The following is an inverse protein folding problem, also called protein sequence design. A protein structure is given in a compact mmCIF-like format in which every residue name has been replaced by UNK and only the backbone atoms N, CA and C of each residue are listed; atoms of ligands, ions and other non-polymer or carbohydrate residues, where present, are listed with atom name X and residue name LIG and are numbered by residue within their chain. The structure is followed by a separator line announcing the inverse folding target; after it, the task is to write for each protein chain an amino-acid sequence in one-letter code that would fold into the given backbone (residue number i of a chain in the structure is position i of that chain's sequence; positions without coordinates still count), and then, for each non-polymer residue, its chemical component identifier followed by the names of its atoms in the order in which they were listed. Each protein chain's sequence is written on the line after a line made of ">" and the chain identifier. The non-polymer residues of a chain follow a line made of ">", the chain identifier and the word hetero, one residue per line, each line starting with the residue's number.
data_IF_846105922869
#
_entry.id   IF_846105922869
#
_cell.length_a   1.000
_cell.length_b   1.000
_cell.length_c   1.000
_cell.angle_alpha   90.00
_cell.angle_beta   90.00
_cell.angle_gamma   90.00
#
_symmetry.space_group_name_H-M   'P 1'
#
loop_
_entity.id
_entity.type
_entity.pdbx_description
1 polymer ?
#
# COMPACT_ATOMS: atom_id res chain seq x y z
N UNK A 1 5.06 19.08 -10.34
CA UNK A 1 4.18 18.06 -10.50
C UNK A 1 3.07 17.95 -8.87
N UNK A 2 1.98 17.99 -9.63
CA UNK A 2 1.12 18.29 -8.46
C UNK A 2 0.86 17.71 -7.56
N UNK A 3 0.41 17.38 -6.48
CA UNK A 3 0.60 16.54 -5.17
C UNK A 3 -0.86 16.12 -5.11
N UNK A 4 -1.12 14.32 -6.08
CA UNK A 4 -2.44 13.84 -6.13
C UNK A 4 -2.56 13.47 -4.40
N UNK A 5 -3.35 14.44 -3.59
CA UNK A 5 -3.54 14.56 -2.14
C UNK A 5 -4.96 13.44 -2.81
N UNK A 6 -4.97 11.89 -2.12
CA UNK A 6 -5.43 11.09 -2.37
C UNK A 6 -6.60 11.18 -1.13
N UNK A 7 -7.71 12.31 -1.29
CA UNK A 7 -8.56 12.69 -0.46
C UNK A 7 -9.38 11.98 -0.50
N UNK A 8 -10.05 10.58 0.26
CA UNK A 8 -10.89 9.81 0.30
C UNK A 8 -12.42 10.18 0.94
N UNK A 9 -12.96 11.25 0.39
CA UNK A 9 -14.13 11.37 1.27
C UNK A 9 -15.35 10.70 1.49
N UNK A 10 -15.13 10.02 2.25
CA UNK A 10 -16.73 9.60 2.71
C UNK A 10 -17.52 10.28 3.25
N UNK A 11 -18.99 10.07 2.86
CA UNK A 11 -20.28 11.02 3.57
C UNK A 11 -20.25 11.02 5.42
N UNK A 12 -18.68 10.76 5.95
CA UNK A 12 -19.02 11.02 7.67
C UNK A 12 -17.66 11.82 8.05
N UNK A 13 -18.00 12.65 8.72
CA UNK A 13 -17.32 14.10 8.80
C UNK A 13 -15.50 13.82 9.39
N UNK A 14 -14.71 12.98 9.15
CA UNK A 14 -13.65 12.56 8.93
C UNK A 14 -12.43 12.45 8.03
N UNK A 15 -11.64 13.78 8.21
CA UNK A 15 -10.63 13.70 7.50
C UNK A 15 -9.42 12.88 7.44
N UNK A 16 -8.68 12.38 6.81
CA UNK A 16 -7.28 11.52 7.16
C UNK A 16 -6.45 12.02 5.87
N UNK A 17 -5.44 12.18 6.28
CA UNK A 17 -4.25 12.50 5.58
C UNK A 17 -3.62 11.04 5.41
N UNK A 18 -3.03 10.84 4.33
CA UNK A 18 -2.53 9.28 3.94
C UNK A 18 -0.98 9.97 3.97
N UNK A 19 0.20 9.44 4.82
CA UNK A 19 1.71 9.72 4.52
C UNK A 19 2.26 8.25 3.52
N UNK A 20 2.40 8.59 2.33
CA UNK A 20 2.93 7.15 2.32
C UNK A 20 5.09 6.85 1.43
N UNK A 21 5.35 6.31 1.22
CA UNK A 21 6.50 6.27 1.19
C UNK A 21 6.50 5.71 -0.39
N UNK A 22 7.60 5.59 -1.07
CA UNK A 22 7.67 4.68 -2.44
C UNK A 22 6.64 3.34 -2.47
N UNK A 23 6.17 2.75 -1.57
CA UNK A 23 5.73 1.24 -2.10
C UNK A 23 4.31 1.41 -0.83
N UNK A 24 3.56 2.21 -0.02
CA UNK A 24 3.07 2.01 1.25
C UNK A 24 2.63 3.31 2.02
N UNK A 25 1.51 3.15 2.37
CA UNK A 25 1.00 4.07 3.72
C UNK A 25 2.42 3.81 5.05
N UNK A 26 2.87 5.01 5.15
CA UNK A 26 3.79 4.54 6.63
C UNK A 26 2.90 5.28 8.21
N UNK A 27 1.89 6.49 7.58
CA UNK A 27 1.55 7.15 8.73
C UNK A 27 0.45 7.66 8.39
N UNK A 28 -0.64 8.09 9.19
CA UNK A 28 -2.20 8.80 8.93
C UNK A 28 -2.03 9.97 10.01
N UNK A 29 -2.34 10.86 9.83
CA UNK A 29 -3.12 11.89 10.83
C UNK A 29 -4.14 12.06 10.15
N UNK A 30 -5.28 12.79 11.52
CA UNK A 30 -6.35 13.59 11.38
C UNK A 30 -6.44 15.13 10.78
N UNK A 31 -7.14 14.80 9.91
CA UNK A 31 -7.10 15.85 9.01
C UNK A 31 -8.77 16.73 9.15
N UNK A 32 -9.17 16.45 10.34
CA UNK A 32 -10.72 16.71 10.77
C UNK A 32 -10.76 18.04 11.22
N UNK A 33 -11.39 18.98 10.29
CA UNK A 33 -11.71 20.38 11.32
C UNK A 33 -12.25 20.45 12.31
N UNK A 34 -11.97 20.77 13.29
CA UNK A 34 -12.67 21.13 15.09
C UNK A 34 -12.24 19.87 15.65
N UNK A 35 -12.02 18.70 15.49
CA UNK A 35 -11.49 17.06 15.89
C UNK A 35 -10.18 17.65 17.23
N UNK A 36 -10.57 17.49 18.61
CA UNK A 36 -8.97 17.45 19.38
C UNK A 36 -7.86 16.47 19.18
N UNK A 37 -8.37 15.76 18.09
CA UNK A 37 -6.95 15.28 17.40
C UNK A 37 -6.25 15.91 16.16
N UNK A 38 -6.99 17.11 15.48
CA UNK A 38 -6.61 17.72 14.45
C UNK A 38 -5.08 17.96 14.38
N UNK A 39 -4.47 17.29 13.44
CA UNK A 39 -2.95 17.36 12.94
C UNK A 39 -2.37 16.21 13.44
N UNK A 40 -2.65 15.29 14.76
CA UNK A 40 -1.85 14.76 15.14
C UNK A 40 -1.86 13.21 14.73
N UNK A 41 -0.94 12.16 14.46
CA UNK A 41 -1.14 10.53 14.26
C UNK A 41 -1.75 10.07 14.60
N UNK A 42 -2.70 9.26 14.07
CA UNK A 42 -3.76 8.40 14.19
C UNK A 42 -3.37 6.91 13.91
N UNK A 43 -2.47 6.59 13.07
CA UNK A 43 -1.96 5.49 12.75
C UNK A 43 -0.84 5.76 12.08
N UNK A 44 0.06 4.32 12.13
CA UNK A 44 1.49 4.12 11.44
C UNK A 44 1.78 2.68 11.17
N UNK A 45 2.46 2.35 10.30
CA UNK A 45 2.44 0.91 10.03
C UNK A 45 3.71 0.77 9.18
N UNK A 46 4.34 -0.18 9.16
CA UNK A 46 5.47 -1.06 8.71
C UNK A 46 5.62 -2.01 7.68
N UNK A 47 6.14 -2.83 7.01
CA UNK A 47 5.98 -3.96 6.54
C UNK A 47 7.68 -4.26 6.40
N UNK A 48 8.02 -5.61 6.57
CA UNK A 48 9.28 -6.20 5.51
C UNK A 48 9.27 -5.77 3.83
N UNK A 49 10.58 -5.73 3.55
CA UNK A 49 10.92 -5.82 1.90
C UNK A 49 9.85 -6.92 1.33
N UNK A 50 9.07 -7.85 1.73
CA UNK A 50 8.11 -8.26 0.82
C UNK A 50 6.76 -8.07 1.25
N UNK A 51 6.56 -7.46 2.06
CA UNK A 51 4.96 -6.97 2.35
C UNK A 51 4.05 -7.37 3.50
N UNK A 52 5.25 -8.19 4.68
CA UNK A 52 4.74 -8.89 5.66
C UNK A 52 4.87 -7.77 6.56
N UNK A 53 3.39 -7.19 7.67
CA UNK A 53 3.73 -6.62 8.35
C UNK A 53 4.83 -6.43 9.33
N UNK A 54 5.41 -5.57 10.06
CA UNK A 54 6.53 -5.56 10.97
C UNK A 54 5.77 -4.61 11.99
N UNK A 55 5.01 -3.25 11.89
CA UNK A 55 4.29 -3.44 13.04
C UNK A 55 3.07 -2.41 12.49
N UNK A 56 2.25 -2.29 13.34
CA UNK A 56 0.56 -1.32 12.91
C UNK A 56 -0.50 -0.88 13.63
N UNK A 57 -0.51 0.03 14.33
CA UNK A 57 -1.07 0.90 14.93
C UNK A 57 -1.94 1.49 14.53
N UNK A 58 -3.09 1.97 15.32
CA UNK A 58 -4.53 2.72 14.87
C UNK A 58 -5.58 2.20 14.22
N UNK A 59 -5.59 1.45 14.15
CA UNK A 59 -6.35 0.26 13.65
C UNK A 59 -5.98 -0.36 12.65
N UNK A 60 -6.89 -1.00 11.59
CA UNK A 60 -6.54 -1.83 10.81
C UNK A 60 -6.29 -1.38 9.53
N UNK A 61 -5.63 -1.14 8.33
CA UNK A 61 -5.19 -0.34 7.60
C UNK A 61 -5.49 -1.72 6.04
N UNK A 62 -6.53 -1.14 5.14
CA UNK A 62 -6.99 -1.77 4.67
C UNK A 62 -6.19 -2.10 2.92
N UNK A 63 -5.20 -1.02 2.45
CA UNK A 63 -4.04 -0.87 1.90
C UNK A 63 -3.20 -1.07 2.50
N UNK A 64 -2.01 -2.23 1.93
CA UNK A 64 -0.93 -2.65 2.59
C UNK A 64 0.25 -2.70 1.33
N UNK A 65 1.20 -3.06 1.33
CA UNK A 65 2.57 -3.24 0.87
C UNK A 65 1.69 -3.00 -1.11
N UNK A 66 2.76 -2.23 -1.56
CA UNK A 66 1.87 -1.78 -2.88
C UNK A 66 0.91 -1.19 -3.17
N UNK A 67 0.73 -0.68 -1.85
CA UNK A 67 -0.89 0.11 -1.94
C UNK A 67 -2.23 -0.72 -2.16
N UNK A 68 -1.99 -2.30 -2.26
CA UNK A 68 -2.98 -2.81 -2.43
C UNK A 68 -3.83 -3.27 -1.12
N UNK A 69 -5.02 -3.77 -1.93
CA UNK A 69 -5.85 -4.17 -0.51
C UNK A 69 -5.44 -5.56 -0.02
N UNK A 70 -5.94 -5.50 1.50
CA UNK A 70 -5.09 -6.87 2.13
C UNK A 70 -6.80 -7.60 2.36
N UNK A 71 -7.09 -8.33 1.84
CA UNK A 71 -7.98 -9.45 2.42
C UNK A 71 -7.53 -9.96 3.78
N UNK A 72 -8.76 -10.03 4.74
CA UNK A 72 -8.90 -9.90 6.23
C UNK A 72 -8.45 -11.36 6.53
N UNK A 73 -9.63 -12.44 5.70
CA UNK A 73 -9.24 -13.96 5.45
C UNK A 73 -7.97 -14.78 5.36
N UNK A 74 -7.84 -14.59 4.25
CA UNK A 74 -6.34 -15.10 3.70
C UNK A 74 -5.39 -14.21 3.27
N UNK A 75 -4.90 -13.06 3.91
CA UNK A 75 -4.27 -12.47 4.03
C UNK A 75 -3.44 -12.10 2.64
N UNK A 76 -3.98 -12.11 1.28
CA UNK A 76 -3.29 -11.93 0.45
C UNK A 76 -3.66 -10.16 -0.43
N UNK A 77 -2.77 -10.14 -0.94
CA UNK A 77 -2.88 -8.73 -1.69
C UNK A 77 -3.80 -8.44 -2.56
N UNK A 78 -4.66 -7.87 -3.02
CA UNK A 78 -5.44 -7.94 -4.51
C UNK A 78 -4.51 -7.31 -5.18
N UNK A 79 -3.50 -7.37 -6.30
CA UNK A 79 -3.13 -7.02 -7.43
C UNK A 79 -4.04 -6.35 -8.81
N UNK A 80 -4.94 -6.23 -8.89
CA UNK A 80 -5.79 -6.40 -9.57
C UNK A 80 -5.96 -7.53 -10.54
N UNK A 81 -5.51 -8.37 -11.14
CA UNK A 81 -5.23 -9.72 -12.30
C UNK A 81 -4.74 -10.37 -11.23
N UNK A 82 -3.88 -10.66 -10.15
CA UNK A 82 -3.09 -11.37 -9.57
C UNK A 82 -3.61 -11.13 -7.66
N UNK A 83 -3.32 -12.28 -7.08
CA UNK A 83 -2.81 -12.30 -5.73
C UNK A 83 -1.73 -12.19 -5.16
N UNK A 84 -1.35 -11.17 -4.55
CA UNK A 84 0.07 -11.13 -4.12
C UNK A 84 0.49 -12.07 -2.77
N UNK A 85 1.09 -12.83 -2.08
CA UNK A 85 1.28 -13.31 -0.46
C UNK A 85 2.59 -12.88 -0.31
N UNK A 86 2.51 -12.31 0.77
CA UNK A 86 3.64 -11.63 1.81
C UNK A 86 4.37 -12.37 2.34
N UNK A 87 4.01 -13.30 2.62
CA UNK A 87 4.56 -14.90 3.14
C UNK A 87 5.45 -15.25 2.85
N UNK A 88 5.29 -15.68 1.18
CA UNK A 88 6.34 -16.22 0.60
C UNK A 88 6.91 -15.17 -0.65
N UNK A 89 6.28 -13.86 -0.64
CA UNK A 89 6.82 -12.91 -1.69
C UNK A 89 6.34 -12.73 -3.10
N UNK A 90 5.81 -13.34 -3.26
CA UNK A 90 5.81 -14.25 -4.92
C UNK A 90 4.07 -13.96 -5.05
N UNK A 91 3.62 -14.02 -6.46
CA UNK A 91 2.43 -13.85 -6.71
C UNK A 91 1.73 -15.49 -6.65
N UNK A 92 0.49 -15.81 -6.42
CA UNK A 92 0.24 -16.88 -6.15
C UNK A 92 -0.02 -17.71 -7.77
N UNK A 93 0.09 -16.73 -8.84
CA UNK A 93 -0.59 -17.29 -9.98
C UNK A 93 0.96 -16.53 -11.04
N UNK A 94 0.85 -17.35 -12.16
CA UNK A 94 1.46 -16.87 -13.16
C UNK A 94 0.78 -15.25 -13.91
N UNK A 95 1.64 -14.76 -14.63
CA UNK A 95 0.97 -13.09 -15.34
C UNK A 95 -0.05 -14.01 -17.01
N UNK A 96 -1.02 -13.55 -16.45
CA UNK A 96 -1.76 -13.55 -17.62
C UNK A 96 -1.58 -13.65 -18.78
N UNK A 97 -0.91 -12.52 -19.16
CA UNK A 97 -0.20 -12.03 -20.27
C UNK A 97 0.99 -12.61 -20.11
N UNK A 98 1.21 -13.59 -21.73
CA UNK A 98 2.52 -14.73 -21.64
C UNK A 98 3.40 -13.84 -22.58
N UNK A 99 3.75 -13.22 -21.96
CA UNK A 99 5.14 -12.52 -22.31
C UNK A 99 6.10 -13.03 -23.32
N UNK A 100 5.75 -12.33 -24.31
CA UNK A 100 7.09 -12.78 -25.62
C UNK A 100 8.36 -13.16 -24.86
N UNK A 101 8.67 -14.25 -25.15
CA UNK A 101 10.42 -14.63 -24.06
C UNK A 101 11.73 -14.11 -24.94
N UNK A 102 11.15 -13.09 -26.22
CA UNK A 102 12.18 -12.95 -27.46
C UNK A 102 12.44 -11.32 -26.90
N UNK A 103 12.79 -11.06 -25.43
CA UNK A 103 14.14 -9.79 -25.34
C UNK A 103 14.54 -10.25 -23.90
N UNK A 104 15.92 -10.51 -24.13
CA UNK A 104 16.74 -10.62 -23.33
C UNK A 104 16.55 -8.83 -21.94
N UNK A 105 16.14 -8.85 -21.28
CA UNK A 105 16.05 -7.82 -20.35
C UNK A 105 16.73 -9.07 -19.16
N UNK A 106 18.36 -8.88 -19.05
CA UNK A 106 18.85 -9.09 -18.03
C UNK A 106 18.15 -8.20 -16.67
N UNK A 107 17.90 -9.41 -15.50
CA UNK A 107 17.59 -8.21 -13.99
C UNK A 107 18.41 -7.26 -14.17
N UNK A 108 18.26 -6.11 -14.09
CA UNK A 108 18.42 -4.91 -13.74
C UNK A 108 17.89 -4.76 -11.88
N UNK A 109 18.89 -5.04 -11.08
CA UNK A 109 18.42 -4.77 -9.55
C UNK A 109 18.06 -3.11 -9.18
N UNK A 110 17.10 -2.91 -9.01
CA UNK A 110 16.72 -1.27 -8.46
C UNK A 110 16.92 -0.15 -9.02
N UNK A 111 16.27 0.38 -10.52
CA UNK A 111 16.37 1.47 -10.70
C UNK A 111 15.38 2.17 -11.03
N UNK A 112 14.00 2.57 -10.42
CA UNK A 112 13.17 3.44 -10.73
C UNK A 112 13.75 5.12 -10.79
N UNK A 113 14.44 5.30 -11.51
CA UNK A 113 15.07 6.89 -11.56
C UNK A 113 13.88 7.79 -12.00
N UNK A 114 13.39 8.62 -10.94
CA UNK A 114 12.93 10.44 -11.27
C UNK A 114 11.71 9.89 -12.04
#
# INVERSE_FOLDING_TARGET
>A
MPEEEQLVCHPSTSLKFHHQDHLSRRVTTDGTPGSQTYGQKIAESGHFPFGESWYESGGTVKFKFTSYERDGESGNDFAMFRYYSSRIGRFCSADPLAGTIYQSAVAEPIQVCL
#
